data_IF_098795601106
#
_entry.id   IF_098795601106
#
_cell.length_a   1.000
_cell.length_b   1.000
_cell.length_c   1.000
_cell.angle_alpha   90.00
_cell.angle_beta   90.00
_cell.angle_gamma   90.00
#
_symmetry.space_group_name_H-M   'P 1'
#
loop_
_entity.id
_entity.type
_entity.pdbx_description
1 polymer ?
#
# COMPACT_ATOMS: atom_id res chain seq x y z
N UNK A 1 25.17 -40.81 -10.92
CA UNK A 1 24.37 -39.97 -10.78
C UNK A 1 22.96 -40.83 -10.76
N UNK A 2 22.21 -40.21 -9.65
CA UNK A 2 21.14 -40.41 -8.90
C UNK A 2 20.15 -39.14 -9.15
N UNK A 3 19.49 -38.73 -9.26
CA UNK A 3 18.22 -37.72 -9.38
C UNK A 3 17.21 -38.68 -7.50
N UNK A 4 17.76 -37.17 -6.56
CA UNK A 4 16.90 -37.59 -5.86
C UNK A 4 15.52 -36.52 -5.66
N UNK A 5 14.27 -37.13 -6.17
CA UNK A 5 13.00 -35.94 -6.33
C UNK A 5 12.52 -36.31 -5.21
N UNK A 6 12.24 -35.17 -4.11
CA UNK A 6 11.70 -34.61 -3.21
C UNK A 6 10.42 -34.59 -3.64
N UNK A 7 9.35 -35.67 -3.40
CA UNK A 7 7.94 -35.62 -3.61
C UNK A 7 7.23 -35.20 -2.38
N UNK A 8 5.96 -34.46 -2.95
CA UNK A 8 5.07 -33.94 -2.49
C UNK A 8 4.55 -34.32 -0.99
N UNK A 9 5.07 -35.82 -0.09
CA UNK A 9 4.84 -36.43 0.89
C UNK A 9 6.10 -35.76 2.03
N UNK A 10 7.20 -35.45 1.45
CA UNK A 10 7.96 -34.58 2.95
C UNK A 10 7.24 -33.06 3.43
N UNK A 11 6.32 -32.45 2.64
CA UNK A 11 5.67 -30.99 2.94
C UNK A 11 4.55 -31.83 3.96
N UNK A 12 4.03 -33.10 4.43
CA UNK A 12 3.25 -33.39 5.24
C UNK A 12 3.82 -33.64 6.52
N UNK A 13 5.08 -34.17 6.77
CA UNK A 13 5.99 -34.49 7.76
C UNK A 13 6.12 -33.44 8.60
N UNK A 14 5.85 -32.13 8.13
CA UNK A 14 6.30 -31.01 9.31
C UNK A 14 4.54 -30.34 10.01
N UNK A 15 3.52 -30.92 9.47
CA UNK A 15 2.24 -30.42 9.89
C UNK A 15 1.53 -31.37 10.93
N UNK A 16 2.54 -32.13 11.89
CA UNK A 16 1.58 -32.51 12.91
C UNK A 16 2.68 -32.23 14.21
N UNK A 17 3.11 -31.23 14.29
CA UNK A 17 3.02 -30.49 16.21
C UNK A 17 1.71 -29.68 16.31
N UNK A 18 0.56 -29.94 16.36
CA UNK A 18 -0.22 -29.52 17.32
C UNK A 18 -0.54 -29.63 18.59
N UNK A 19 -0.68 -28.07 19.29
CA UNK A 19 -1.34 -28.11 20.37
C UNK A 19 -0.47 -29.04 21.61
N UNK A 20 0.53 -27.93 22.44
CA UNK A 20 1.43 -28.49 23.84
C UNK A 20 2.28 -27.76 23.65
N UNK A 21 2.52 -26.16 22.93
CA UNK A 21 3.78 -25.72 23.29
C UNK A 21 3.82 -24.30 24.60
N UNK A 22 4.39 -24.42 25.67
CA UNK A 22 4.76 -23.06 26.29
C UNK A 22 4.94 -21.99 25.57
N UNK A 23 3.87 -20.85 25.23
CA UNK A 23 4.68 -19.34 24.49
C UNK A 23 5.30 -18.93 25.67
N UNK A 24 7.20 -19.47 25.26
CA UNK A 24 7.86 -18.89 25.22
C UNK A 24 7.37 -17.25 24.01
N UNK A 25 7.13 -16.76 24.91
CA UNK A 25 6.88 -15.02 24.43
C UNK A 25 8.46 -14.63 24.25
N UNK A 26 9.52 -15.44 22.80
CA UNK A 26 10.25 -14.90 22.52
C UNK A 26 10.04 -13.15 22.22
N UNK A 27 10.50 -12.67 22.99
CA UNK A 27 10.87 -11.30 22.18
C UNK A 27 11.52 -10.95 21.39
N UNK A 28 10.56 -10.72 20.40
CA UNK A 28 10.87 -10.47 18.97
C UNK A 28 11.87 -9.18 18.77
N UNK A 29 13.22 -9.26 18.77
CA UNK A 29 14.25 -7.93 18.89
C UNK A 29 13.68 -7.43 17.84
N UNK A 30 13.32 -6.17 18.43
CA UNK A 30 12.74 -4.99 17.77
C UNK A 30 13.22 -4.24 17.16
N UNK A 31 14.72 -5.01 17.57
CA UNK A 31 16.57 -3.69 16.97
C UNK A 31 16.53 -4.07 15.56
N UNK A 32 16.90 -3.01 15.07
CA UNK A 32 16.85 -2.63 13.43
C UNK A 32 18.38 -3.66 12.94
N UNK A 33 18.44 -4.56 12.53
CA UNK A 33 19.45 -5.53 11.91
C UNK A 33 20.43 -5.17 10.81
N UNK A 34 21.47 -4.60 10.90
CA UNK A 34 22.16 -4.27 9.30
C UNK A 34 22.50 -5.30 8.88
N UNK A 35 22.15 -5.90 7.67
CA UNK A 35 23.05 -7.15 6.95
C UNK A 35 24.20 -6.29 5.53
N UNK A 36 25.18 -7.10 5.77
CA UNK A 36 25.67 -7.21 4.61
C UNK A 36 24.97 -7.67 3.14
N UNK A 37 24.61 -6.73 2.39
CA UNK A 37 24.41 -7.76 0.97
C UNK A 37 25.36 -6.95 0.16
N UNK A 38 25.53 -8.21 -1.19
CA UNK A 38 26.29 -8.27 -2.21
C UNK A 38 25.45 -7.53 -3.65
N UNK A 39 25.28 -6.30 -3.71
CA UNK A 39 24.19 -6.08 -5.24
C UNK A 39 25.74 -5.62 -5.96
N UNK A 40 25.47 -6.14 -7.04
CA UNK A 40 26.18 -6.61 -8.45
C UNK A 40 27.64 -6.23 -8.39
N UNK A 41 28.47 -6.30 -6.93
CA UNK A 41 29.98 -6.42 -6.62
C UNK A 41 30.17 -5.32 -5.63
N UNK A 42 29.12 -4.74 -5.40
CA UNK A 42 29.19 -3.73 -4.19
C UNK A 42 28.86 -4.31 -2.70
N UNK A 43 29.62 -4.08 -1.65
CA UNK A 43 29.06 -4.64 -0.31
C UNK A 43 28.13 -3.26 -0.14
N UNK A 44 27.00 -3.68 0.45
CA UNK A 44 26.37 -2.22 0.85
C UNK A 44 25.44 -3.13 2.10
N UNK A 45 25.37 -2.59 3.22
CA UNK A 45 24.90 -1.86 4.36
C UNK A 45 23.38 -2.10 4.28
N UNK A 46 22.55 -3.04 4.18
CA UNK A 46 21.29 -2.22 4.72
C UNK A 46 20.41 -2.66 5.49
N UNK A 47 19.79 -1.88 6.20
CA UNK A 47 18.66 -1.79 7.64
C UNK A 47 17.76 -2.78 7.17
N UNK A 48 17.47 -3.47 8.69
CA UNK A 48 16.22 -4.71 8.48
C UNK A 48 15.47 -4.84 9.63
N UNK A 49 14.15 -4.90 9.24
CA UNK A 49 13.44 -5.59 10.89
C UNK A 49 12.33 -6.67 10.14
N UNK A 50 12.25 -7.25 11.49
CA UNK A 50 11.74 -7.90 11.86
C UNK A 50 9.32 -7.67 11.72
N UNK A 51 9.07 -8.01 10.79
CA UNK A 51 7.47 -8.00 10.31
C UNK A 51 6.77 -8.32 11.38
N UNK A 52 6.69 -7.64 12.52
CA UNK A 52 5.74 -8.19 13.64
C UNK A 52 6.13 -9.53 14.20
N UNK A 53 4.86 -10.53 14.78
CA UNK A 53 4.87 -11.85 14.76
C UNK A 53 5.13 -12.38 13.14
N UNK A 54 5.53 -12.33 12.42
CA UNK A 54 5.40 -13.47 11.59
C UNK A 54 6.70 -14.04 11.10
N UNK A 55 7.97 -13.38 11.91
CA UNK A 55 9.14 -13.47 11.52
C UNK A 55 10.13 -13.10 10.03
N UNK A 56 9.42 -12.97 9.40
CA UNK A 56 9.66 -12.08 7.98
C UNK A 56 10.55 -11.30 8.34
N UNK A 57 12.21 -11.30 8.34
CA UNK A 57 13.32 -10.23 8.11
C UNK A 57 13.10 -9.40 6.81
N UNK A 58 12.62 -8.31 6.70
CA UNK A 58 12.44 -7.36 5.73
C UNK A 58 13.46 -6.04 5.51
N UNK A 59 13.94 -5.89 4.44
CA UNK A 59 15.01 -4.27 4.75
C UNK A 59 13.82 -2.92 4.47
N UNK A 60 14.26 -2.04 5.72
CA UNK A 60 13.33 -0.94 6.02
C UNK A 60 12.11 -0.37 4.50
N UNK A 61 13.17 -0.55 3.20
CA UNK A 61 12.19 -0.17 2.14
C UNK A 61 11.99 -1.15 1.38
N UNK A 62 11.22 -1.05 0.93
CA UNK A 62 10.39 -2.45 -0.15
C UNK A 62 9.75 -1.50 -1.41
N UNK A 63 8.72 -2.20 -2.28
CA UNK A 63 8.73 -1.80 -3.53
C UNK A 63 6.95 -1.53 -3.35
N UNK A 64 6.73 -0.55 -3.53
CA UNK A 64 5.02 -0.22 -4.02
C UNK A 64 5.26 -0.12 -5.53
N UNK A 65 4.27 -1.28 -5.96
CA UNK A 65 4.59 -1.47 -7.26
C UNK A 65 3.05 -0.67 -8.25
N UNK A 66 2.24 -0.37 -7.98
CA UNK A 66 1.11 0.34 -8.13
C UNK A 66 1.38 0.81 -9.69
N UNK A 67 2.17 1.85 -10.12
CA UNK A 67 2.36 2.83 -11.21
C UNK A 67 4.05 2.15 -11.81
N UNK A 68 4.14 1.36 -11.27
CA UNK A 68 5.74 0.78 -12.30
C UNK A 68 4.55 -0.13 -13.02
N UNK A 69 5.33 0.01 -14.50
CA UNK A 69 4.98 -1.25 -15.35
C UNK A 69 6.76 -1.43 -16.32
N UNK A 70 7.27 -0.90 -15.66
CA UNK A 70 8.76 -1.00 -15.96
C UNK A 70 9.15 -2.13 -15.39
N UNK A 71 9.39 -3.32 -16.72
CA UNK A 71 10.00 -4.89 -15.99
C UNK A 71 11.28 -4.67 -15.78
N UNK A 72 12.14 -3.84 -15.89
CA UNK A 72 13.67 -3.65 -16.18
C UNK A 72 13.93 -2.52 -14.91
N UNK A 73 12.84 -2.27 -14.03
CA UNK A 73 13.15 -1.34 -12.77
C UNK A 73 12.75 -2.28 -11.61
N UNK A 74 11.85 -2.79 -12.17
CA UNK A 74 11.09 -4.15 -11.05
C UNK A 74 12.28 -5.22 -10.69
N UNK A 75 12.75 -5.51 -12.02
CA UNK A 75 14.04 -6.38 -11.51
C UNK A 75 15.18 -5.75 -11.45
N UNK A 76 15.32 -4.70 -11.21
CA UNK A 76 16.79 -3.88 -10.78
C UNK A 76 16.57 -3.57 -9.33
N UNK A 77 15.10 -3.30 -9.14
CA UNK A 77 14.73 -3.19 -7.39
C UNK A 77 15.61 -4.47 -6.83
N UNK A 78 14.85 -5.49 -7.15
CA UNK A 78 14.76 -6.87 -6.51
C UNK A 78 16.70 -7.42 -6.58
N UNK A 79 17.14 -6.89 -7.75
CA UNK A 79 18.41 -7.24 -7.77
C UNK A 79 19.61 -6.62 -6.73
N UNK A 80 19.00 -5.35 -6.21
CA UNK A 80 19.40 -4.37 -5.36
C UNK A 80 18.89 -4.22 -4.21
N UNK A 81 18.58 -5.33 -3.70
CA UNK A 81 18.34 -5.89 -2.36
C UNK A 81 16.61 -5.51 -1.77
N UNK A 82 16.01 -4.90 -2.63
CA UNK A 82 14.32 -5.22 -2.61
C UNK A 82 13.98 -6.70 -2.84
N UNK A 83 13.55 -6.60 -1.74
CA UNK A 83 12.14 -7.89 -1.32
C UNK A 83 11.28 -7.94 -1.28
N UNK A 84 9.99 -7.15 -1.43
CA UNK A 84 8.96 -7.36 -1.16
C UNK A 84 8.38 -6.45 -2.49
N UNK A 85 7.51 -6.88 -3.01
CA UNK A 85 6.89 -6.40 -4.07
C UNK A 85 5.39 -6.44 -3.78
N UNK A 86 4.57 -5.19 -3.59
CA UNK A 86 3.57 -4.89 -3.23
C UNK A 86 2.36 -4.26 -4.18
N UNK A 87 1.96 -5.14 -4.72
CA UNK A 87 0.80 -4.77 -5.83
C UNK A 87 -0.74 -5.21 -5.31
N UNK A 88 -1.46 -5.31 -6.23
CA UNK A 88 -3.05 -5.44 -6.12
C UNK A 88 -3.69 -6.41 -7.68
N UNK A 89 -4.63 -6.95 -6.92
CA UNK A 89 -5.81 -7.29 -8.36
C UNK A 89 -5.95 -6.24 -9.05
N UNK A 90 -6.69 -4.73 -8.57
CA UNK A 90 -6.89 -3.74 -9.19
C UNK A 90 -6.09 -3.21 -10.25
N UNK A 91 -4.89 -3.32 -9.66
CA UNK A 91 -3.80 -1.87 -10.40
C UNK A 91 -3.60 -2.60 -11.61
N UNK A 92 -3.71 -1.40 -12.48
CA UNK A 92 -3.39 -1.32 -14.20
C UNK A 92 -4.48 -2.32 -14.60
N UNK A 93 -5.61 -2.55 -14.24
CA UNK A 93 -6.92 -3.37 -14.51
C UNK A 93 -5.87 -5.10 -14.33
N UNK A 94 -5.25 -5.38 -13.77
CA UNK A 94 -4.47 -6.28 -13.38
C UNK A 94 -3.17 -6.74 -14.58
N UNK A 95 -2.80 -5.81 -14.94
CA UNK A 95 -1.69 -5.61 -15.85
C UNK A 95 0.06 -5.80 -14.79
N UNK A 96 -0.75 -4.98 -13.55
CA UNK A 96 0.53 -5.16 -12.49
C UNK A 96 0.87 -6.21 -12.61
N UNK A 97 0.03 -6.99 -11.64
CA UNK A 97 0.42 -8.47 -11.33
C UNK A 97 0.87 -9.18 -12.96
N UNK A 98 0.70 -9.18 -13.92
CA UNK A 98 1.17 -9.57 -15.05
C UNK A 98 2.47 -9.03 -15.44
N UNK A 99 2.80 -7.73 -15.60
CA UNK A 99 4.11 -7.68 -15.47
C UNK A 99 5.37 -8.18 -14.13
N UNK A 100 4.68 -8.10 -12.86
CA UNK A 100 5.40 -8.75 -11.88
C UNK A 100 5.63 -9.90 -12.28
N UNK A 101 4.84 -10.87 -12.72
CA UNK A 101 5.03 -12.58 -13.28
C UNK A 101 5.83 -12.54 -14.27
N UNK A 102 5.68 -11.19 -15.34
CA UNK A 102 7.28 -11.54 -16.23
C UNK A 102 8.35 -11.47 -15.82
N UNK A 103 8.62 -10.38 -14.60
CA UNK A 103 9.94 -10.33 -14.02
C UNK A 103 9.92 -11.84 -12.89
N UNK A 104 9.54 -11.92 -12.29
CA UNK A 104 9.76 -13.07 -11.57
C UNK A 104 10.47 -14.46 -11.78
N UNK A 105 9.54 -14.44 -13.21
CA UNK A 105 9.62 -16.47 -13.79
C UNK A 105 11.03 -16.52 -14.08
N UNK A 106 11.08 -17.72 -13.37
CA UNK A 106 12.40 -18.74 -13.08
C UNK A 106 13.37 -17.81 -12.22
N UNK A 107 12.80 -16.86 -11.09
CA UNK A 107 13.62 -16.76 -9.93
C UNK A 107 13.29 -17.55 -8.90
N UNK A 108 14.55 -17.88 -8.21
CA UNK A 108 13.62 -18.97 -6.81
C UNK A 108 12.91 -18.39 -6.05
N UNK A 109 11.87 -18.73 -5.57
CA UNK A 109 10.52 -18.82 -5.17
C UNK A 109 10.80 -17.86 -3.58
N UNK A 110 12.07 -18.13 -3.00
CA UNK A 110 12.80 -17.87 -1.52
C UNK A 110 13.26 -16.67 -1.65
N UNK A 111 13.62 -16.09 -2.96
CA UNK A 111 14.47 -14.77 -3.25
C UNK A 111 13.48 -13.65 -3.45
N UNK A 112 12.13 -13.86 -3.33
CA UNK A 112 11.00 -12.68 -3.43
C UNK A 112 10.33 -13.02 -2.72
N UNK A 113 9.27 -11.67 -1.97
CA UNK A 113 8.10 -11.92 -1.39
C UNK A 113 7.01 -11.08 -2.28
N UNK A 114 5.88 -11.45 -2.29
CA UNK A 114 4.50 -10.57 -2.53
C UNK A 114 3.30 -10.76 -1.55
N UNK A 115 3.51 -8.95 -1.96
CA UNK A 115 1.82 -8.89 -0.79
C UNK A 115 1.37 -8.37 -2.35
N UNK A 116 -0.13 -8.99 -2.42
CA UNK A 116 -1.25 -8.91 -3.50
C UNK A 116 -2.65 -8.55 -2.25
N UNK A 117 -3.39 -7.82 -2.77
CA UNK A 117 -4.73 -7.13 -2.57
C UNK A 117 -5.99 -7.79 -3.19
N UNK A 118 -6.85 -7.93 -2.23
CA UNK A 118 -8.19 -8.12 -3.23
C UNK A 118 -9.10 -7.26 -2.65
N UNK A 119 -9.57 -6.64 -3.28
CA UNK A 119 -10.87 -5.57 -3.31
C UNK A 119 -11.98 -5.85 -3.49
N UNK A 120 -12.85 -5.46 -2.66
CA UNK A 120 -14.77 -6.19 -2.99
C UNK A 120 -15.40 -5.01 -3.50
N UNK A 121 -16.24 -4.80 -4.01
CA UNK A 121 -17.32 -3.84 -4.10
C UNK A 121 -17.89 -3.15 -2.84
N UNK A 122 -18.01 -2.04 -2.78
CA UNK A 122 -17.82 -1.02 -1.76
C UNK A 122 -18.84 0.22 -1.90
N UNK A 123 -19.96 0.37 -1.21
CA UNK A 123 -20.08 2.20 -1.47
C UNK A 123 -19.82 3.20 -1.60
N UNK A 124 -19.39 4.03 -2.73
CA UNK A 124 -18.87 5.06 -2.86
C UNK A 124 -19.35 6.30 -1.37
N UNK A 125 -20.14 6.27 -1.03
CA UNK A 125 -20.84 7.55 0.07
C UNK A 125 -20.07 7.14 1.65
N UNK A 126 -20.41 5.69 1.90
CA UNK A 126 -20.52 5.22 2.59
C UNK A 126 -18.66 5.06 3.05
N UNK A 127 -18.68 4.00 2.16
CA UNK A 127 -17.35 3.23 2.18
C UNK A 127 -17.20 1.89 3.15
N UNK A 128 -18.69 1.57 3.00
CA UNK A 128 -18.85 0.30 3.45
C UNK A 128 -19.12 -1.52 2.14
N UNK A 129 -19.23 -2.40 2.49
CA UNK A 129 -19.16 -3.01 1.74
C UNK A 129 -20.51 -3.14 1.21
N UNK A 130 -20.54 -3.37 -0.36
CA UNK A 130 -21.88 -3.81 -0.96
C UNK A 130 -22.47 -5.02 -1.68
N UNK A 131 -23.68 -5.06 -1.91
CA UNK A 131 -23.82 -5.54 -2.46
C UNK A 131 -22.87 -6.69 -3.72
N UNK A 132 -22.73 -7.78 -3.73
CA UNK A 132 -21.17 -8.48 -4.42
C UNK A 132 -20.12 -9.12 -4.06
N UNK A 133 -20.12 -8.14 -2.84
CA UNK A 133 -19.19 -8.33 -1.45
C UNK A 133 -18.67 -9.15 -1.01
N UNK A 134 -18.83 -10.46 -1.96
CA UNK A 134 -18.88 -11.89 -0.95
C UNK A 134 -17.76 -12.76 -1.24
N UNK A 135 -17.75 -14.01 -0.37
CA UNK A 135 -16.80 -14.87 -0.06
C UNK A 135 -16.04 -14.89 -1.49
N UNK A 136 -16.78 -15.55 -2.59
CA UNK A 136 -17.28 -16.09 -3.68
C UNK A 136 -16.04 -15.55 -4.54
N UNK A 137 -16.89 -14.06 -4.56
CA UNK A 137 -16.21 -13.31 -5.93
C UNK A 137 -14.51 -12.54 -4.86
N UNK A 138 -14.51 -12.82 -3.77
CA UNK A 138 -13.11 -12.34 -3.03
C UNK A 138 -11.63 -13.69 -3.51
N UNK A 139 -12.57 -15.08 -3.75
CA UNK A 139 -11.92 -16.25 -4.07
C UNK A 139 -11.34 -15.95 -5.47
N UNK A 140 -12.35 -15.86 -6.18
CA UNK A 140 -12.33 -15.93 -7.80
C UNK A 140 -11.36 -14.77 -7.80
N UNK A 141 -11.30 -13.48 -7.48
CA UNK A 141 -10.14 -12.42 -8.13
C UNK A 141 -8.65 -12.82 -7.02
N UNK A 142 -8.80 -13.29 -6.27
CA UNK A 142 -7.35 -13.94 -5.89
C UNK A 142 -6.90 -14.99 -6.96
N UNK A 143 -8.03 -15.56 -6.99
CA UNK A 143 -7.39 -17.06 -8.48
C UNK A 143 -7.40 -16.32 -9.53
N UNK A 144 -7.70 -15.25 -10.02
CA UNK A 144 -6.86 -14.63 -10.75
C UNK A 144 -5.51 -13.67 -11.09
N UNK A 145 -5.19 -13.44 -9.58
CA UNK A 145 -4.50 -12.39 -9.11
C UNK A 145 -3.18 -13.86 -9.37
N UNK A 146 -3.04 -14.50 -8.56
CA UNK A 146 -2.39 -15.84 -8.83
C UNK A 146 -2.47 -16.09 -10.31
N UNK A 147 -3.17 -16.33 -11.33
CA UNK A 147 -2.90 -16.74 -12.25
C UNK A 147 -2.12 -16.01 -13.07
N UNK A 148 -2.30 -14.66 -12.68
CA UNK A 148 -1.51 -13.32 -13.68
C UNK A 148 0.23 -13.25 -13.24
N UNK A 149 -0.03 -13.20 -11.61
CA UNK A 149 1.89 -13.72 -11.15
C UNK A 149 2.30 -14.91 -11.53
N UNK A 150 1.59 -15.67 -12.32
CA UNK A 150 2.41 -17.27 -12.33
C UNK A 150 2.52 -17.71 -11.36
N UNK A 151 2.12 -18.05 -10.25
CA UNK A 151 2.70 -18.92 -8.90
C UNK A 151 1.45 -19.25 -7.85
N UNK A 152 1.71 -20.28 -7.43
CA UNK A 152 0.50 -21.06 -5.97
C UNK A 152 0.09 -20.25 -5.03
N UNK A 153 1.48 -18.77 -4.48
CA UNK A 153 1.28 -18.33 -3.55
C UNK A 153 1.62 -17.08 -3.50
N UNK A 154 0.75 -16.17 -3.05
CA UNK A 154 1.35 -14.70 -2.12
C UNK A 154 2.04 -15.27 -0.86
N UNK A 155 2.83 -14.16 -0.22
CA UNK A 155 3.28 -13.91 0.92
C UNK A 155 2.44 -13.55 1.94
N UNK A 156 2.04 -12.27 1.51
CA UNK A 156 1.18 -11.83 2.22
C UNK A 156 0.05 -11.01 1.38
N UNK A 157 -1.26 -11.58 1.71
CA UNK A 157 -2.87 -11.67 1.09
C UNK A 157 -3.32 -10.24 2.01
N UNK A 158 -3.56 -9.38 1.38
CA UNK A 158 -4.58 -8.03 1.67
C UNK A 158 -6.34 -8.30 1.74
N UNK A 159 -6.87 -7.82 2.98
CA UNK A 159 -8.22 -7.18 2.31
C UNK A 159 -7.93 -5.52 2.13
N UNK A 160 -8.24 -5.28 1.44
CA UNK A 160 -8.16 -3.80 -0.06
C UNK A 160 -9.06 -2.97 0.66
N UNK A 161 -8.44 -1.85 1.34
CA UNK A 161 -9.21 -0.48 1.26
C UNK A 161 -9.97 0.05 2.23
N UNK A 162 -9.99 -0.84 3.46
CA UNK A 162 -10.54 -0.78 4.49
C UNK A 162 -10.94 0.47 5.34
N UNK A 163 -12.04 1.20 5.62
CA UNK A 163 -12.45 2.34 6.03
C UNK A 163 -12.92 2.41 7.15
N UNK A 164 -13.51 1.31 7.60
CA UNK A 164 -14.93 1.23 8.89
C UNK A 164 -13.92 -0.16 9.80
N UNK A 165 -14.86 -0.23 10.88
CA UNK A 165 -13.98 -1.09 11.98
C UNK A 165 -14.88 -2.37 11.32
N UNK A 166 -16.33 -2.42 11.22
CA UNK A 166 -16.82 -3.84 10.59
C UNK A 166 -16.60 -4.23 9.46
N UNK A 167 -15.67 -3.44 8.57
CA UNK A 167 -15.16 -3.95 7.43
C UNK A 167 -13.93 -4.30 7.81
N UNK A 168 -12.87 -4.46 9.24
CA UNK A 168 -11.85 -5.22 9.34
C UNK A 168 -12.17 -6.90 9.81
N UNK A 169 -13.84 -6.95 9.96
CA UNK A 169 -14.63 -8.12 10.81
C UNK A 169 -15.45 -8.33 9.59
N UNK A 170 -15.77 -8.16 8.77
CA UNK A 170 -16.73 -8.44 7.48
C UNK A 170 -16.49 -10.34 7.25
N UNK A 171 -17.71 -10.89 7.39
CA UNK A 171 -17.61 -12.00 7.72
C UNK A 171 -17.03 -12.65 6.14
N UNK A 172 -17.65 -12.14 5.09
CA UNK A 172 -17.50 -12.65 3.98
C UNK A 172 -15.79 -12.67 3.43
N UNK A 173 -15.27 -11.70 3.59
CA UNK A 173 -13.56 -11.48 3.61
C UNK A 173 -13.09 -12.64 4.41
N UNK A 174 -13.37 -12.61 5.80
CA UNK A 174 -12.46 -13.14 6.70
C UNK A 174 -13.00 -15.22 6.79
N UNK A 175 -13.79 -15.01 6.00
CA UNK A 175 -14.04 -16.99 5.40
C UNK A 175 -13.35 -16.67 4.41
N UNK A 176 -13.18 -16.17 3.30
CA UNK A 176 -12.43 -16.30 2.04
C UNK A 176 -11.17 -16.39 2.51
N UNK A 177 -11.00 -15.86 3.33
CA UNK A 177 -8.83 -15.71 2.99
C UNK A 177 -8.76 -16.56 4.73
N UNK A 178 -9.64 -17.11 5.22
CA UNK A 178 -9.93 -18.58 6.07
C UNK A 178 -9.61 -19.90 4.90
N UNK A 179 -10.37 -19.96 4.15
CA UNK A 179 -10.30 -21.23 2.89
C UNK A 179 -9.28 -20.88 2.10
N UNK A 180 -8.84 -19.33 1.93
CA UNK A 180 -7.39 -19.24 1.32
C UNK A 180 -6.30 -20.29 1.49
N UNK A 181 -6.16 -19.59 2.91
CA UNK A 181 -5.21 -20.20 3.71
C UNK A 181 -5.00 -21.46 3.99
N UNK A 182 -6.56 -22.15 4.13
CA UNK A 182 -6.31 -23.47 4.60
C UNK A 182 -5.85 -24.53 2.91
N UNK A 183 -6.30 -23.53 1.75
CA UNK A 183 -5.67 -23.62 0.43
C UNK A 183 -4.04 -23.65 0.20
N UNK A 184 -3.18 -22.86 0.77
CA UNK A 184 -1.96 -22.46 0.52
C UNK A 184 -1.76 -21.54 -0.20
N UNK A 185 -2.75 -20.39 -0.72
CA UNK A 185 -2.58 -19.87 -1.71
C UNK A 185 -2.15 -18.51 -0.71
N UNK A 186 -1.74 -17.89 0.73
CA UNK A 186 -0.67 -17.24 1.27
C UNK A 186 -0.65 -17.68 2.17
N UNK A 187 0.74 -16.77 2.91
CA UNK A 187 1.43 -17.21 4.33
C UNK A 187 0.70 -16.28 5.23
N UNK A 188 0.48 -14.97 5.30
CA UNK A 188 0.40 -13.83 5.89
C UNK A 188 -1.01 -13.61 6.01
N UNK A 189 -2.02 -13.17 6.63
CA UNK A 189 -3.14 -12.36 6.41
C UNK A 189 -2.83 -10.55 6.53
N UNK A 190 -3.56 -9.90 5.64
CA UNK A 190 -2.73 -8.57 5.86
C UNK A 190 -4.42 -7.86 6.03
N UNK A 191 -4.23 -6.55 5.81
CA UNK A 191 -5.24 -5.70 5.78
C UNK A 191 -4.99 -4.25 5.37
N UNK A 192 -5.69 -3.49 4.39
CA UNK A 192 -5.01 -2.25 4.35
C UNK A 192 -6.00 -1.06 4.58
N UNK A 193 -5.33 0.19 4.90
CA UNK A 193 -6.14 1.61 5.04
C UNK A 193 -5.71 2.34 5.21
N UNK A 194 -6.39 3.50 4.76
CA UNK A 194 -5.54 4.65 3.89
C UNK A 194 -6.98 6.27 4.99
N UNK A 195 -7.73 5.67 5.39
CA UNK A 195 -9.17 6.36 5.78
C UNK A 195 -9.41 6.18 7.12
N UNK A 196 -9.52 6.86 8.35
CA UNK A 196 -9.43 5.90 9.27
C UNK A 196 -9.12 5.29 10.00
N UNK A 197 -7.82 5.50 9.42
CA UNK A 197 -6.81 4.68 9.87
C UNK A 197 -6.46 3.99 11.55
N UNK A 198 -6.54 4.99 12.30
CA UNK A 198 -6.60 4.82 13.83
C UNK A 198 -7.51 3.19 14.14
N UNK A 199 -8.65 3.79 13.91
CA UNK A 199 -9.97 2.50 14.10
C UNK A 199 -9.90 1.60 13.53
N UNK A 200 -9.98 1.38 12.15
CA UNK A 200 -9.42 0.40 10.85
C UNK A 200 -8.09 -0.46 11.75
N UNK A 201 -6.87 0.07 12.31
CA UNK A 201 -6.01 -0.26 13.05
C UNK A 201 -6.27 -0.89 13.90
N UNK A 202 -7.59 -0.14 15.09
CA UNK A 202 -7.67 -0.88 16.42
C UNK A 202 -8.26 -2.31 16.13
N UNK A 203 -9.56 -2.45 15.01
CA UNK A 203 -10.35 -3.30 14.68
C UNK A 203 -9.56 -4.11 14.03
N UNK A 204 -8.64 -4.04 13.67
CA UNK A 204 -7.38 -4.78 12.91
C UNK A 204 -6.64 -6.07 14.16
N UNK A 205 -6.66 -5.63 15.29
CA UNK A 205 -6.23 -5.59 16.20
C UNK A 205 -7.08 -6.40 17.12
N UNK A 206 -8.53 -6.05 16.83
CA UNK A 206 -9.06 -6.86 17.74
C UNK A 206 -9.34 -8.04 17.35
N UNK A 207 -9.57 -7.97 16.27
CA UNK A 207 -10.03 -9.35 15.24
C UNK A 207 -9.25 -10.73 15.56
N UNK A 208 -7.85 -10.14 15.98
CA UNK A 208 -7.00 -10.79 16.05
C UNK A 208 -6.75 -12.32 15.23
N UNK A 209 -7.07 -11.65 13.95
CA UNK A 209 -6.81 -12.43 12.66
C UNK A 209 -6.16 -11.78 11.60
N UNK A 210 -5.45 -10.75 11.62
CA UNK A 210 -4.47 -10.31 10.87
C UNK A 210 -3.37 -10.00 11.28
N UNK A 211 -2.38 -10.57 10.30
CA UNK A 211 -0.89 -11.04 10.82
C UNK A 211 -0.18 -9.33 10.27
N UNK A 212 -0.43 -8.75 9.59
CA UNK A 212 0.49 -6.92 9.08
C UNK A 212 -1.07 -6.40 8.39
N UNK A 213 -0.68 -5.19 9.24
CA UNK A 213 -1.56 -3.73 8.11
C UNK A 213 -0.83 -2.98 7.66
N UNK A 214 -0.88 -2.95 6.51
CA UNK A 214 -0.73 -1.79 5.70
C UNK A 214 -1.52 -0.36 5.66
N UNK A 215 -0.90 0.52 6.07
CA UNK A 215 -1.64 1.88 6.21
C UNK A 215 -1.26 3.48 5.78
N UNK A 216 -1.43 4.38 5.55
CA UNK A 216 -1.17 5.48 5.40
C UNK A 216 -0.13 5.94 6.49
N UNK A 217 0.83 5.90 6.27
CA UNK A 217 1.48 6.94 7.47
C UNK A 217 2.82 7.68 7.32
N UNK A 218 2.51 8.81 7.24
CA UNK A 218 3.70 9.97 7.12
C UNK A 218 3.60 11.72 7.84
N UNK A 219 4.38 12.57 7.49
CA UNK A 219 4.31 13.65 8.25
C UNK A 219 3.51 14.92 8.03
N UNK A 220 2.97 14.80 7.52
CA UNK A 220 1.75 15.55 6.95
C UNK A 220 0.20 15.21 7.36
N UNK A 221 -0.10 13.84 7.73
CA UNK A 221 -1.55 13.50 8.38
C UNK A 221 -1.83 14.76 9.70
N UNK A 222 -3.04 14.82 9.87
CA UNK A 222 -3.68 16.19 10.18
C UNK A 222 -3.93 15.58 12.24
N UNK A 223 -4.17 13.70 11.81
CA UNK A 223 -4.20 13.25 12.91
C UNK A 223 -3.07 12.08 13.30
N UNK A 224 -1.53 12.58 12.63
CA UNK A 224 -1.12 11.77 12.70
C UNK A 224 -0.77 11.43 14.45
N UNK A 225 -0.87 12.07 15.25
CA UNK A 225 -0.52 11.27 16.51
C UNK A 225 -1.17 10.21 16.73
N UNK A 226 -2.97 10.09 16.08
CA UNK A 226 -3.60 9.01 16.60
C UNK A 226 -3.09 7.99 15.38
N UNK A 227 -2.84 8.33 14.58
CA UNK A 227 -2.25 7.17 13.92
C UNK A 227 -1.19 6.49 14.23
N UNK A 228 0.12 7.13 14.73
CA UNK A 228 0.82 6.66 16.12
C UNK A 228 0.65 5.79 16.74
N UNK A 229 -0.70 6.36 17.46
CA UNK A 229 -0.88 5.04 18.92
C UNK A 229 -1.66 4.01 18.55
N UNK A 230 -2.24 4.26 17.37
CA UNK A 230 -2.72 3.07 16.65
C UNK A 230 -1.78 2.30 16.33
N UNK A 231 -0.49 2.52 15.71
CA UNK A 231 0.65 1.90 14.80
C UNK A 231 1.20 0.96 16.38
N UNK A 232 1.62 2.14 17.54
CA UNK A 232 1.98 1.60 18.49
C UNK A 232 1.49 0.55 19.59
N UNK A 233 -0.39 0.32 19.17
CA UNK A 233 -0.79 -0.78 19.77
C UNK A 233 -0.88 -1.67 19.21
N UNK A 234 -0.77 -1.70 17.56
CA UNK A 234 -0.68 -3.39 16.90
C UNK A 234 0.84 -3.80 16.56
N UNK A 235 2.09 -2.64 17.15
CA UNK A 235 3.08 -3.57 17.01
C UNK A 235 3.55 -4.28 18.38
N UNK A 236 2.41 -3.59 19.74
CA UNK A 236 2.90 -4.25 20.78
C UNK A 236 1.77 -5.47 20.86
N UNK A 237 0.78 -5.31 19.94
CA UNK A 237 0.23 -6.73 20.12
C UNK A 237 0.67 -8.14 18.73
N UNK A 238 1.88 -7.88 18.18
CA UNK A 238 2.48 -8.39 17.35
C UNK A 238 2.27 -8.21 15.99
N UNK A 239 1.50 -7.55 15.61
CA UNK A 239 1.29 -6.87 13.92
C UNK A 239 2.05 -6.30 13.26
N UNK A 240 2.81 -7.06 12.68
CA UNK A 240 3.50 -6.20 11.46
C UNK A 240 2.94 -5.57 10.97
N UNK A 241 3.76 -3.92 10.61
CA UNK A 241 3.27 -2.71 10.30
C UNK A 241 4.05 -2.44 8.73
N UNK A 242 3.38 -2.01 7.67
CA UNK A 242 3.80 -1.87 6.74
C UNK A 242 3.33 -0.53 6.45
N UNK A 243 4.19 1.06 6.29
CA UNK A 243 3.95 1.94 6.10
C UNK A 243 3.71 2.41 4.47
N UNK A 244 2.43 2.83 4.09
CA UNK A 244 2.54 3.81 2.53
C UNK A 244 2.00 4.53 2.24
N UNK A 245 2.16 5.86 1.82
CA UNK A 245 1.90 7.27 0.97
C UNK A 245 2.82 8.02 1.89
N UNK A 246 4.42 7.55 2.28
CA UNK A 246 5.00 8.19 2.93
C UNK A 246 5.78 9.24 2.57
N UNK A 247 5.83 10.17 1.12
CA UNK A 247 6.20 10.82 0.39
C UNK A 247 4.67 11.16 0.32
N UNK A 248 3.67 11.54 0.46
CA UNK A 248 2.58 12.35 0.21
C UNK A 248 1.99 12.55 -1.08
N UNK A 249 2.08 11.40 -2.30
CA UNK A 249 1.60 11.61 -3.18
C UNK A 249 2.68 11.51 -4.50
N UNK A 250 4.13 11.54 -3.96
CA UNK A 250 5.27 11.35 -5.14
C UNK A 250 6.24 12.25 -4.96
N UNK A 251 6.93 11.80 -6.12
CA UNK A 251 8.54 12.59 -6.24
C UNK A 251 8.25 13.65 -6.30
N UNK A 252 7.29 14.74 -6.80
CA UNK A 252 8.19 15.80 -7.20
C UNK A 252 6.61 17.06 -6.93
N UNK A 253 7.05 18.44 -6.57
CA UNK A 253 6.72 19.62 -7.20
C UNK A 253 6.77 20.64 -6.72
N UNK A 254 7.63 21.48 -7.62
CA UNK A 254 8.28 22.88 -7.67
C UNK A 254 7.52 23.65 -7.11
N UNK A 255 7.52 24.90 -6.18
CA UNK A 255 8.51 25.67 -5.72
C UNK A 255 8.98 24.80 -4.27
N UNK A 256 8.14 23.51 -4.13
CA UNK A 256 9.02 22.79 -2.84
C UNK A 256 10.12 21.99 -3.08
N UNK A 257 11.12 22.36 -1.84
CA UNK A 257 12.42 21.68 -1.59
C UNK A 257 11.81 20.42 -1.27
N UNK A 258 11.01 19.26 -1.48
CA UNK A 258 10.48 18.25 -1.15
C UNK A 258 11.61 16.68 -1.14
N UNK A 259 12.46 17.06 0.15
CA UNK A 259 13.22 15.51 0.05
C UNK A 259 12.22 14.64 0.33
N UNK A 260 11.98 13.45 -1.02
CA UNK A 260 11.62 12.12 -0.48
C UNK A 260 12.41 11.26 0.76
N UNK A 261 13.50 11.49 0.45
CA UNK A 261 14.51 10.61 1.38
C UNK A 261 14.61 11.05 2.94
N UNK A 262 13.83 11.76 3.44
CA UNK A 262 13.63 12.91 4.49
C UNK A 262 12.22 12.23 4.59
N UNK A 263 11.06 12.03 3.89
CA UNK A 263 9.92 11.71 4.12
C UNK A 263 9.65 10.51 5.03
N UNK A 264 10.87 9.45 4.00
CA UNK A 264 10.73 7.81 3.93
C UNK A 264 11.13 7.96 5.59
N UNK A 265 12.53 8.59 5.46
CA UNK A 265 13.54 8.56 7.43
C UNK A 265 12.47 8.89 7.89
N UNK A 266 11.68 9.83 8.37
CA UNK A 266 10.57 10.52 8.94
C UNK A 266 9.63 8.96 9.74
N UNK A 267 9.19 8.32 8.50
CA UNK A 267 8.20 7.76 9.10
C UNK A 267 9.40 5.90 9.16
N UNK A 268 10.40 5.90 9.12
CA UNK A 268 11.62 4.60 9.71
C UNK A 268 11.91 5.73 10.74
N UNK A 269 11.58 6.78 11.38
CA UNK A 269 11.84 7.08 12.81
C UNK A 269 10.59 6.32 13.81
N UNK A 270 10.11 6.11 13.51
CA UNK A 270 9.03 5.20 13.94
C UNK A 270 9.53 3.65 14.33
N UNK A 271 9.73 3.24 14.89
CA UNK A 271 10.46 1.70 15.69
C UNK A 271 9.48 0.66 15.23
N UNK A 272 7.94 0.78 15.45
CA UNK A 272 6.65 0.54 15.30
C UNK A 272 6.66 -0.01 13.75
N UNK A 273 7.08 0.80 12.67
CA UNK A 273 6.81 0.56 11.35
C UNK A 273 8.38 -0.17 10.97
N UNK A 274 7.66 -1.46 10.47
CA UNK A 274 8.80 -2.06 10.09
C UNK A 274 9.61 -2.68 8.81
N UNK A 275 8.67 -1.79 7.53
CA UNK A 275 9.12 -1.97 6.10
C UNK A 275 7.99 -0.86 5.67
N UNK A 276 8.64 0.14 4.92
CA UNK A 276 7.57 0.94 4.17
C UNK A 276 7.56 0.11 2.81
N UNK A 277 6.45 0.87 1.73
CA UNK A 277 6.58 0.53 0.41
C UNK A 277 6.27 1.71 -0.22
N UNK A 278 7.40 2.78 -0.43
CA UNK A 278 7.32 3.74 -1.55
C UNK A 278 6.69 3.47 -3.00
N UNK A 279 6.14 3.88 -3.51
CA UNK A 279 6.05 3.60 -5.35
C UNK A 279 7.30 4.79 -6.19
N UNK A 280 7.68 3.85 -6.67
CA UNK A 280 8.46 4.79 -7.87
C UNK A 280 8.66 4.45 -9.39
N UNK A 281 9.25 5.07 -10.01
CA UNK A 281 8.90 4.72 -11.79
C UNK A 281 9.92 5.15 -12.66
N UNK A 282 10.86 5.35 -12.13
CA UNK A 282 12.71 5.49 -12.48
C UNK A 282 13.67 5.59 -11.72
N UNK A 283 14.56 4.81 -12.37
CA UNK A 283 15.92 4.42 -11.41
C UNK A 283 16.75 5.67 -10.25
N UNK A 284 16.45 6.86 -11.12
CA UNK A 284 16.88 7.96 -9.62
C UNK A 284 15.95 7.84 -8.67
N UNK A 285 14.60 7.56 -8.79
CA UNK A 285 13.89 7.23 -6.94
C UNK A 285 14.33 5.99 -6.70
N UNK A 286 14.31 4.75 -7.69
CA UNK A 286 15.21 3.85 -6.49
C UNK A 286 15.98 4.15 -5.94
N UNK A 287 17.20 4.80 -6.51
CA UNK A 287 18.64 5.43 -6.03
C UNK A 287 18.61 6.06 -4.92
N UNK A 288 17.04 7.23 -4.57
CA UNK A 288 16.94 7.78 -3.51
C UNK A 288 16.94 7.11 -2.25
N UNK A 289 15.74 6.01 -2.45
CA UNK A 289 15.25 4.78 -2.09
C UNK A 289 16.41 3.44 -0.82
N UNK A 290 17.14 3.50 -2.06
CA UNK A 290 18.38 2.23 -1.95
C UNK A 290 19.35 3.38 -0.92
N UNK A 291 19.74 4.64 -0.93
CA UNK A 291 20.07 5.57 0.26
C UNK A 291 19.66 5.64 1.43
N UNK A 292 18.61 5.50 1.01
CA UNK A 292 17.77 5.69 2.32
C UNK A 292 17.89 4.33 3.58
N UNK A 293 17.82 3.30 2.68
CA UNK A 293 17.73 1.88 3.33
C UNK A 293 19.44 1.39 3.81
N UNK A 294 20.26 1.98 3.62
CA UNK A 294 21.75 1.90 4.41
C UNK A 294 21.31 3.03 5.30
N UNK A 295 20.94 4.37 5.27
CA UNK A 295 20.84 5.49 6.42
C UNK A 295 19.57 5.75 6.88
N UNK A 296 18.61 5.37 7.69
CA UNK A 296 17.26 5.62 7.89
C UNK A 296 17.18 6.80 9.38
N UNK A 297 18.82 7.50 9.08
CA UNK A 297 18.65 8.80 10.25
C UNK A 297 18.21 10.14 9.61
N UNK A 298 17.41 10.65 10.39
CA UNK A 298 16.62 11.98 9.39
C UNK A 298 17.33 13.13 10.49
N UNK A 299 18.45 13.68 9.70
CA UNK A 299 18.91 14.94 10.08
C UNK A 299 18.44 16.23 10.43
N UNK A 300 19.09 17.30 10.82
CA UNK A 300 17.95 18.83 11.41
C UNK A 300 17.91 19.81 10.09
N UNK A 301 18.66 19.24 8.74
CA UNK A 301 18.45 19.91 7.64
C UNK A 301 16.78 19.22 6.96
N UNK A 302 16.96 18.24 6.96
CA UNK A 302 15.54 16.72 6.76
C UNK A 302 14.57 17.49 7.69
N UNK A 303 14.49 17.74 9.05
CA UNK A 303 13.51 17.97 10.12
C UNK A 303 13.28 19.31 9.32
N UNK A 304 14.18 20.05 9.28
CA UNK A 304 13.88 21.98 9.17
C UNK A 304 12.63 21.73 7.90
N UNK A 305 13.00 21.23 6.59
CA UNK A 305 12.64 20.96 5.37
C UNK A 305 11.20 20.59 5.19
N UNK A 306 11.13 19.45 6.44
CA UNK A 306 9.70 18.58 6.35
C UNK A 306 8.47 19.57 7.37
N UNK A 307 8.93 20.14 8.04
CA UNK A 307 8.56 21.22 8.72
C UNK A 307 8.15 22.06 8.11
N UNK A 308 8.52 23.01 7.33
CA UNK A 308 8.64 24.16 6.52
C UNK A 308 7.16 23.61 5.87
N UNK A 309 7.52 22.19 4.90
CA UNK A 309 6.92 21.52 4.09
C UNK A 309 5.48 21.29 4.45
N UNK A 310 5.18 20.71 5.89
CA UNK A 310 4.18 20.34 6.75
C UNK A 310 2.94 21.54 6.69
N UNK A 311 3.51 22.91 6.52
CA UNK A 311 2.77 24.18 6.57
C UNK A 311 2.45 24.37 5.21
N UNK A 312 2.91 23.96 4.40
CA UNK A 312 2.11 23.89 2.67
C UNK A 312 0.82 23.24 2.47
N UNK A 313 -0.06 23.87 2.02
CA UNK A 313 -1.09 22.95 1.38
C UNK A 313 -0.19 22.34 -0.17
N UNK A 314 -1.32 21.03 0.38
CA UNK A 314 -0.58 19.78 -0.75
C UNK A 314 -1.51 19.12 -1.84
N UNK A 315 -0.96 18.43 -2.80
CA UNK A 315 -1.99 18.12 -3.78
C UNK A 315 -2.59 16.87 -3.03
N UNK A 316 -2.29 15.93 -1.92
CA UNK A 316 -2.70 14.93 -1.39
C UNK A 316 -4.06 15.32 -0.60
N UNK A 317 -5.50 14.51 -0.97
CA UNK A 317 -6.57 14.52 -0.24
C UNK A 317 -6.10 13.56 1.26
N UNK A 318 -6.95 13.82 2.20
CA UNK A 318 -6.58 13.04 3.14
C UNK A 318 -7.98 11.87 3.52
N UNK A 319 -9.29 11.76 2.62
CA UNK A 319 -10.12 11.20 2.24
C UNK A 319 -10.85 11.28 3.95
N UNK A 320 -10.94 12.27 3.97
CA UNK A 320 -11.94 12.54 5.51
C UNK A 320 -13.63 12.91 5.07
N UNK A 321 -13.70 12.95 4.21
CA UNK A 321 -15.17 12.78 3.56
C UNK A 321 -16.06 13.54 4.10
N UNK A 322 -15.44 15.49 5.54
CA UNK A 322 -16.23 16.25 5.35
C UNK A 322 -17.02 17.30 4.36
N UNK A 323 -16.58 17.09 3.08
CA UNK A 323 -16.69 17.77 2.23
C UNK A 323 -18.06 17.46 1.13
N UNK A 324 -18.63 15.87 2.14
CA UNK A 324 -19.64 15.15 1.21
C UNK A 324 -20.91 15.83 1.28
N UNK A 325 -21.50 16.34 2.85
CA UNK A 325 -22.29 16.83 2.99
C UNK A 325 -22.39 18.40 2.81
N UNK A 326 -21.23 19.08 2.13
CA UNK A 326 -21.30 20.35 1.84
C UNK A 326 -21.64 20.34 0.69
N UNK A 327 -21.86 19.98 -0.58
CA UNK A 327 -22.08 19.61 -1.72
C UNK A 327 -22.85 19.77 -1.65
N UNK A 328 -24.30 20.78 -2.38
CA UNK A 328 -25.29 20.91 -3.11
C UNK A 328 -25.98 19.57 -4.34
N UNK A 329 -24.45 19.71 -4.86
CA UNK A 329 -24.79 18.31 -6.17
C UNK A 329 -24.36 16.95 -5.84
N UNK A 330 -24.00 16.80 -4.60
CA UNK A 330 -23.96 15.63 -3.71
C UNK A 330 -22.61 14.79 -4.68
N UNK A 331 -21.57 15.51 -5.01
CA UNK A 331 -20.65 14.86 -6.37
C UNK A 331 -19.67 14.24 -5.35
N UNK A 332 -19.51 12.90 -6.07
CA UNK A 332 -18.02 12.39 -5.34
C UNK A 332 -16.52 13.01 -4.93
N UNK A 333 -16.54 14.16 -4.17
CA UNK A 333 -15.18 14.61 -4.23
C UNK A 333 -13.80 14.26 -3.70
N UNK A 334 -14.01 13.42 -2.73
CA UNK A 334 -12.72 12.19 -2.56
C UNK A 334 -11.91 11.68 -3.78
N UNK A 335 -13.09 11.23 -4.80
CA UNK A 335 -13.15 10.28 -5.78
C UNK A 335 -11.81 11.37 -7.13
N UNK A 336 -12.41 12.42 -7.31
CA UNK A 336 -12.42 13.54 -7.85
C UNK A 336 -10.84 14.12 -7.33
N UNK A 337 -11.00 14.44 -5.99
CA UNK A 337 -9.55 14.42 -5.19
C UNK A 337 -8.21 13.76 -6.06
N UNK A 338 -8.42 12.50 -5.58
CA UNK A 338 -7.97 11.31 -5.90
C UNK A 338 -7.25 11.31 -7.28
N UNK A 339 -8.70 11.26 -8.44
CA UNK A 339 -8.18 11.96 -9.54
C UNK A 339 -7.58 12.56 -9.74
N UNK A 340 -7.16 14.03 -9.32
CA UNK A 340 -6.27 15.28 -9.61
C UNK A 340 -5.06 14.86 -8.99
N UNK A 341 -4.87 13.60 -7.65
CA UNK A 341 -3.32 13.72 -7.38
C UNK A 341 -2.81 12.86 -8.43
N UNK A 342 -3.59 11.77 -9.02
CA UNK A 342 -3.29 10.83 -10.06
C UNK A 342 -2.67 11.41 -11.14
N UNK A 343 -3.16 12.38 -12.13
CA UNK A 343 -2.44 13.15 -13.19
C UNK A 343 -1.44 14.46 -12.33
N UNK A 344 -1.69 14.72 -11.08
CA UNK A 344 -0.90 16.13 -10.72
C UNK A 344 0.80 15.49 -10.25
N UNK A 345 -0.02 14.21 -9.24
CA UNK A 345 1.46 13.89 -8.23
C UNK A 345 1.87 12.70 -8.83
N UNK A 346 0.90 11.62 -9.10
CA UNK A 346 1.63 10.32 -9.43
C UNK A 346 1.87 10.60 -11.75
N UNK A 347 1.01 11.83 -11.92
CA UNK A 347 1.72 11.52 -13.63
C UNK A 347 1.51 10.69 -14.25
N UNK A 348 -0.30 9.98 -13.63
CA UNK A 348 -1.15 8.66 -14.28
C UNK A 348 -2.29 9.38 -14.97
N UNK A 349 -2.23 9.60 -16.34
CA UNK A 349 -3.37 10.00 -16.54
C UNK A 349 -4.24 8.86 -16.68
N UNK A 350 -3.74 8.01 -17.29
CA UNK A 350 -4.78 7.02 -17.45
C UNK A 350 -5.53 6.26 -16.12
N UNK A 351 -5.13 6.47 -15.23
CA UNK A 351 -5.44 5.80 -13.97
C UNK A 351 -6.35 6.94 -13.39
N UNK A 352 -6.11 8.19 -13.53
CA UNK A 352 -6.88 9.68 -13.49
C UNK A 352 -8.60 9.43 -14.66
N UNK A 353 -7.88 9.09 -15.86
CA UNK A 353 -9.31 8.61 -16.69
C UNK A 353 -9.98 7.69 -16.17
N UNK A 354 -9.63 6.99 -16.17
CA UNK A 354 -10.10 5.08 -15.47
C UNK A 354 -11.70 5.79 -14.01
N UNK A 355 -10.64 6.21 -13.10
CA UNK A 355 -11.46 6.42 -12.11
C UNK A 355 -12.64 7.41 -12.30
N UNK A 356 -12.05 9.37 -13.36
CA UNK A 356 -13.29 9.63 -13.49
C UNK A 356 -14.36 9.34 -14.50
N UNK A 357 -14.07 8.33 -15.40
CA UNK A 357 -15.00 7.68 -16.19
C UNK A 357 -15.75 6.78 -15.46
N UNK A 358 -15.27 6.12 -14.14
CA UNK A 358 -16.31 4.84 -13.60
C UNK A 358 -16.88 5.40 -12.73
N UNK A 359 -17.31 7.10 -12.20
CA UNK A 359 -18.20 7.91 -11.38
C UNK A 359 -19.37 7.80 -12.54
N UNK A 360 -19.75 8.46 -13.60
CA UNK A 360 -20.29 8.87 -14.39
C UNK A 360 -21.28 9.83 -14.33
N UNK A 361 -20.17 10.75 -14.14
CA UNK A 361 -20.22 12.16 -13.39
C UNK A 361 -21.28 12.83 -15.10
N UNK A 362 -21.89 13.88 -14.69
CA UNK A 362 -22.91 14.65 -15.31
C UNK A 362 -21.85 15.66 -15.92
N UNK A 363 -22.43 15.95 -17.31
CA UNK A 363 -21.52 17.10 -18.46
C UNK A 363 -21.00 17.92 -17.79
N UNK A 364 -22.14 18.84 -17.33
CA UNK A 364 -21.66 20.02 -16.50
C UNK A 364 -21.73 19.81 -14.58
N UNK A 365 -20.28 19.53 -14.72
CA UNK A 365 -19.49 19.13 -13.28
C UNK A 365 -19.60 20.81 -12.50
N UNK A 366 -19.71 21.03 -11.82
CA UNK A 366 -19.84 22.62 -10.94
C UNK A 366 -20.28 23.88 -12.38
N UNK A 367 -21.11 23.53 -13.29
CA UNK A 367 -21.34 24.35 -14.00
C UNK A 367 -22.01 25.54 -13.51
N UNK A 368 -23.32 25.10 -12.64
CA UNK A 368 -24.58 25.63 -12.40
C UNK A 368 -24.04 26.45 -10.81
N UNK A 369 -23.17 26.07 -10.16
CA UNK A 369 -22.22 27.03 -9.10
C UNK A 369 -22.21 28.29 -9.18
N UNK A 370 -22.30 28.95 -8.53
CA UNK A 370 -21.97 30.49 -8.33
C UNK A 370 -20.36 30.56 -7.81
N UNK A 371 -20.86 29.99 -6.69
CA UNK A 371 -19.76 29.75 -5.36
C UNK A 371 -20.26 28.57 -4.95
N UNK A 372 -18.80 28.00 -4.61
CA UNK A 372 -18.65 26.66 -3.96
C UNK A 372 -19.02 26.12 -2.01
N UNK A 373 -19.85 25.75 -1.91
CA UNK A 373 -19.97 26.13 -0.19
C UNK A 373 -19.05 25.22 0.68
N UNK A 374 -18.10 23.56 0.22
CA UNK A 374 -17.59 23.20 0.22
C UNK A 374 -15.64 23.90 1.25
N UNK A 375 -15.96 23.91 2.10
CA UNK A 375 -14.61 24.04 2.85
C UNK A 375 -13.96 23.12 3.50
N UNK A 376 -12.86 23.01 2.42
CA UNK A 376 -12.11 21.74 2.23
C UNK A 376 -10.98 21.94 3.41
N UNK A 377 -11.04 21.13 4.40
CA UNK A 377 -9.77 20.86 5.65
C UNK A 377 -8.60 20.65 5.29
N UNK A 378 -8.29 20.51 4.17
CA UNK A 378 -6.75 20.67 3.46
C UNK A 378 -6.65 22.25 2.73
N UNK A 379 -7.62 22.97 2.76
CA UNK A 379 -7.55 24.54 2.56
C UNK A 379 -7.99 24.41 0.88
N UNK A 380 -8.21 23.26 -0.24
CA UNK A 380 -8.29 22.95 -1.46
C UNK A 380 -9.53 23.70 -1.62
N UNK A 381 -9.27 24.49 -2.96
CA UNK A 381 -10.04 25.20 -4.12
C UNK A 381 -11.44 23.93 -4.80
N UNK A 382 -12.23 23.77 -4.24
CA UNK A 382 -12.98 22.18 -4.73
C UNK A 382 -13.53 22.44 -5.84
N UNK A 383 -14.07 23.06 -5.81
CA UNK A 383 -14.80 23.51 -7.67
C UNK A 383 -13.46 23.45 -8.63
N UNK A 384 -12.26 24.51 -8.52
CA UNK A 384 -11.42 24.62 -9.05
C UNK A 384 -10.81 23.30 -9.58
N UNK A 385 -10.65 22.54 -8.86
CA UNK A 385 -10.22 21.21 -8.74
C UNK A 385 -10.45 20.44 -9.37
N UNK A 386 -12.17 20.25 -9.44
CA UNK A 386 -13.00 19.19 -9.80
C UNK A 386 -13.39 19.48 -11.28
N UNK A 387 -13.45 21.00 -11.72
CA UNK A 387 -14.06 21.04 -13.27
C UNK A 387 -12.10 21.30 -14.06
N UNK A 388 -11.09 20.90 -13.31
CA UNK A 388 -10.41 20.75 -14.14
C UNK A 388 -9.93 19.09 -14.47
N UNK A 389 -9.93 18.55 -13.30
CA UNK A 389 -9.85 17.05 -13.55
C UNK A 389 -11.13 16.01 -14.19
N UNK A 390 -12.46 17.57 -14.21
CA UNK A 390 -13.13 15.87 -14.69
C UNK A 390 -13.11 16.03 -16.31
N UNK A 391 -12.33 16.90 -16.72
CA UNK A 391 -11.83 16.85 -18.22
C UNK A 391 -11.22 16.31 -19.02
N UNK A 392 -10.20 15.20 -18.01
CA UNK A 392 -9.81 14.14 -18.77
C UNK A 392 -10.64 13.12 -19.40
N UNK A 393 -12.17 12.74 -18.97
CA UNK A 393 -12.68 11.75 -19.17
C UNK A 393 -12.81 12.59 -20.76
N UNK A 394 -12.46 13.60 -21.38
CA UNK A 394 -12.55 14.12 -22.81
C UNK A 394 -11.44 13.98 -23.87
N UNK A 395 -10.23 13.30 -23.01
CA UNK A 395 -9.30 13.15 -23.68
C UNK A 395 -9.58 11.59 -24.28
N UNK A 396 -9.04 11.44 -25.41
CA UNK A 396 -9.34 10.06 -25.69
C UNK A 396 -8.53 9.01 -25.58
N UNK A 397 -8.84 7.88 -25.11
CA UNK A 397 -7.90 6.78 -24.66
C UNK A 397 -6.50 6.55 -24.75
N UNK A 398 -6.43 6.78 -26.38
CA UNK A 398 -5.62 5.95 -27.59
C UNK A 398 -3.87 7.15 -26.92
N UNK A 399 -4.73 8.61 -26.39
CA UNK A 399 -3.48 9.49 -26.21
C UNK A 399 -3.19 9.45 -24.55
N UNK A 400 -3.19 8.45 -24.24
CA UNK A 400 -3.23 8.33 -23.10
C UNK A 400 -2.54 7.98 -21.96
N UNK A 401 -1.57 6.49 -23.02
CA UNK A 401 -1.03 5.36 -22.90
C UNK A 401 0.38 5.38 -22.38
#
# INVERSE_FOLDING_TARGET
MKRNMVGRRDFMKTSLAGFGGIFFLSTVDQRPEEKLIDVKGKKQKLVYRTLGRTGLKLPVINMGVMNSDNPNLIRTALDSGIVLLDTAHAYMQGRNEEVIGTVIKGRARDSYMIGSKVSLPQDRTTGRYSDGATEAEFLKKLDLSLKRLGIDHVDILYNHNVSHRESASYEPVLNAMAKARKAGKFRFSGITTHTNEPEVIHAAVDTKFYDVILTAYNYQQKHVAEVRDAIARAARAGVGIVGMKAIRGGYRQTPSVRSSAAALKWVLQDPNVHTIVPGFTTFDQLEVDLAVMEDIRLNDAEKKDLQKEASLPGLYCQGCRECLGQCVARLPIPDLMRAYMYVYDYRNLAMAQDLVLSLGLPSGVCGECDLCPVKCSSGFKVKEKMRDIVRVREIPTEFIA
#
